data_IF_060673648496
#
_entry.id   IF_060673648496
#
_cell.length_a   1.000
_cell.length_b   1.000
_cell.length_c   1.000
_cell.angle_alpha   90.00
_cell.angle_beta   90.00
_cell.angle_gamma   90.00
#
_symmetry.space_group_name_H-M   'P 1'
#
loop_
_entity.id
_entity.type
_entity.pdbx_description
1 polymer ?
#
# COMPACT_ATOMS: atom_id res chain seq x y z
N UNK A 1 21.37 -60.57 -23.36
CA UNK A 1 21.02 -59.32 -23.59
C UNK A 1 19.96 -58.88 -22.39
N UNK A 2 20.22 -58.09 -21.85
CA UNK A 2 19.51 -57.51 -20.39
C UNK A 2 18.33 -56.51 -21.03
N UNK A 3 16.94 -56.82 -20.89
CA UNK A 3 15.78 -55.95 -21.04
C UNK A 3 16.09 -54.70 -19.95
N UNK A 4 15.90 -53.52 -20.32
CA UNK A 4 15.64 -52.23 -19.81
C UNK A 4 14.25 -52.11 -19.84
N UNK A 5 13.78 -51.67 -18.13
CA UNK A 5 12.23 -51.33 -17.96
C UNK A 5 12.54 -50.16 -18.33
N UNK A 6 11.87 -49.03 -18.55
CA UNK A 6 11.57 -47.53 -18.56
C UNK A 6 10.66 -47.35 -17.51
N UNK A 7 10.78 -47.20 -16.54
CA UNK A 7 10.36 -46.57 -15.67
C UNK A 7 9.68 -44.81 -15.52
N UNK A 8 8.84 -44.71 -16.00
CA UNK A 8 8.03 -43.30 -16.57
C UNK A 8 7.46 -42.87 -14.64
N UNK A 9 8.44 -42.07 -14.11
CA UNK A 9 8.31 -41.03 -13.30
C UNK A 9 7.41 -40.11 -13.70
N UNK A 10 6.04 -39.97 -13.04
CA UNK A 10 5.03 -39.09 -13.39
C UNK A 10 5.44 -38.08 -11.83
N UNK A 11 6.65 -37.35 -11.88
CA UNK A 11 6.10 -36.54 -11.12
C UNK A 11 5.42 -35.53 -10.85
N UNK A 12 4.50 -35.65 -10.36
CA UNK A 12 3.63 -34.67 -10.06
C UNK A 12 4.03 -33.08 -9.56
N UNK A 13 3.66 -32.04 -11.06
CA UNK A 13 4.40 -31.22 -10.68
C UNK A 13 3.42 -30.28 -9.55
N UNK A 14 3.55 -30.13 -8.36
CA UNK A 14 2.85 -29.31 -7.40
C UNK A 14 3.02 -27.73 -8.05
N UNK A 15 1.89 -27.22 -8.47
CA UNK A 15 1.55 -25.54 -9.23
C UNK A 15 2.21 -24.82 -8.44
N UNK A 16 3.18 -24.50 -7.93
CA UNK A 16 3.39 -22.84 -7.09
C UNK A 16 2.74 -21.99 -7.63
N UNK A 17 1.42 -21.90 -6.43
CA UNK A 17 0.74 -20.97 -6.96
C UNK A 17 1.69 -19.20 -6.95
N UNK A 18 1.32 -18.51 -8.09
CA UNK A 18 2.72 -17.46 -8.09
C UNK A 18 1.91 -15.91 -7.54
N UNK A 19 2.75 -15.93 -6.46
CA UNK A 19 2.59 -14.85 -5.37
C UNK A 19 2.65 -13.07 -6.27
N UNK A 20 1.54 -12.27 -5.85
CA UNK A 20 1.55 -10.58 -6.81
C UNK A 20 1.09 -10.00 -5.29
N UNK A 21 1.73 -8.42 -6.03
CA UNK A 21 2.58 -7.56 -4.85
C UNK A 21 3.76 -8.69 -5.51
N UNK A 22 4.85 -7.94 -5.83
CA UNK A 22 5.99 -8.73 -6.04
C UNK A 22 5.83 -9.67 -4.80
N UNK A 23 5.75 -10.75 -4.82
CA UNK A 23 5.90 -12.27 -3.45
C UNK A 23 4.78 -11.75 -2.89
N UNK A 24 4.10 -11.24 -3.00
CA UNK A 24 2.57 -11.38 -2.34
C UNK A 24 1.79 -12.16 -2.84
N UNK A 25 0.05 -12.06 -2.27
CA UNK A 25 -0.27 -13.02 -2.79
C UNK A 25 -2.47 -12.22 -2.44
N UNK A 26 -3.24 -12.64 -3.12
CA UNK A 26 -4.52 -11.84 -3.33
C UNK A 26 -5.10 -12.06 -1.71
N UNK A 27 -5.55 -11.02 -1.67
CA UNK A 27 -6.46 -10.44 -0.23
C UNK A 27 -7.43 -11.64 -0.30
N UNK A 28 -8.19 -11.96 1.54
CA UNK A 28 -9.00 -12.53 1.19
C UNK A 28 -9.93 -11.45 0.81
N UNK A 29 -11.05 -11.32 -0.24
CA UNK A 29 -12.13 -10.62 -0.10
C UNK A 29 -12.66 -9.51 1.12
N UNK A 30 -11.88 -8.09 0.66
CA UNK A 30 -13.07 -7.03 1.69
C UNK A 30 -11.83 -7.52 3.17
N UNK A 31 -10.86 -7.85 3.22
CA UNK A 31 -10.16 -8.04 4.58
C UNK A 31 -9.45 -6.79 4.76
N UNK A 32 -8.99 -6.51 3.91
CA UNK A 32 -8.41 -4.64 3.82
C UNK A 32 -9.49 -3.37 3.81
N UNK A 33 -10.17 -3.48 4.73
CA UNK A 33 -11.65 -2.70 4.49
C UNK A 33 -11.42 -1.05 4.36
N UNK A 34 -10.51 -0.99 4.47
CA UNK A 34 -9.83 0.57 4.53
C UNK A 34 -9.21 0.86 3.15
N UNK A 35 -8.58 -0.23 2.47
CA UNK A 35 -8.18 0.05 1.45
C UNK A 35 -9.58 0.84 0.43
N UNK A 36 -8.74 1.80 -0.16
CA UNK A 36 -9.02 2.87 -1.19
C UNK A 36 -8.57 2.96 -2.18
N UNK A 37 -9.26 2.90 -3.67
CA UNK A 37 -8.45 3.05 -5.14
C UNK A 37 -8.71 4.80 -5.44
N UNK A 38 -7.94 5.38 -5.66
CA UNK A 38 -7.74 6.31 -6.26
C UNK A 38 -8.12 6.92 -7.62
N UNK A 39 -9.27 7.38 -8.13
CA UNK A 39 -9.67 7.16 -9.57
C UNK A 39 -9.95 8.84 -10.60
N UNK A 40 -9.34 8.60 -11.37
CA UNK A 40 -9.61 10.08 -12.75
C UNK A 40 -9.59 9.47 -13.69
N UNK A 41 -10.34 8.51 -14.26
CA UNK A 41 -10.88 7.32 -15.29
C UNK A 41 -10.12 6.64 -15.36
N UNK A 42 -9.33 6.13 -14.67
CA UNK A 42 -9.12 4.41 -14.30
C UNK A 42 -8.01 4.70 -12.49
N UNK A 43 -7.48 3.55 -12.13
CA UNK A 43 -6.85 3.47 -10.90
C UNK A 43 -5.38 4.01 -11.10
N UNK A 44 -5.22 4.88 -10.33
CA UNK A 44 -3.68 5.29 -10.44
C UNK A 44 -2.89 5.51 -8.85
N UNK A 45 -3.39 5.41 -8.06
CA UNK A 45 -2.68 5.25 -6.57
C UNK A 45 -4.08 4.85 -5.44
N UNK A 46 -3.65 3.86 -4.43
CA UNK A 46 -3.79 3.97 -3.38
C UNK A 46 -4.27 4.92 -2.14
N UNK A 47 -4.84 4.47 -1.31
CA UNK A 47 -5.30 5.55 -0.45
C UNK A 47 -5.43 4.86 1.50
N UNK A 48 -5.87 4.70 2.40
CA UNK A 48 -6.68 4.40 3.16
C UNK A 48 -7.25 5.17 4.49
N UNK A 49 -8.59 4.50 3.95
CA UNK A 49 -9.84 5.07 5.28
C UNK A 49 -9.51 5.58 6.62
N UNK A 50 -9.07 6.59 7.28
CA UNK A 50 -9.02 6.94 8.60
C UNK A 50 -10.14 7.01 9.69
N UNK A 51 -11.50 7.52 8.79
CA UNK A 51 -12.63 7.78 9.87
C UNK A 51 -13.58 7.85 8.50
N UNK A 52 -15.06 8.41 8.67
CA UNK A 52 -15.76 8.02 7.49
C UNK A 52 -15.98 9.47 6.71
N UNK A 53 -15.20 10.40 6.51
CA UNK A 53 -14.95 11.61 6.19
C UNK A 53 -13.76 11.57 5.21
N UNK A 54 -12.13 11.17 5.55
CA UNK A 54 -11.19 11.48 5.53
C UNK A 54 -10.37 9.99 5.18
N UNK A 55 -9.87 10.45 3.97
CA UNK A 55 -8.58 8.84 3.34
C UNK A 55 -7.24 10.00 3.48
N UNK A 56 -6.31 8.94 3.89
CA UNK A 56 -4.86 9.49 3.84
C UNK A 56 -4.36 8.69 2.23
N UNK A 57 -3.55 9.68 2.14
CA UNK A 57 -2.89 8.81 0.63
C UNK A 57 -1.13 9.81 0.93
N UNK A 58 -0.54 9.26 -0.88
CA UNK A 58 0.90 10.00 -0.60
C UNK A 58 0.37 11.15 -1.67
N UNK A 59 1.30 12.66 -0.91
CA UNK A 59 1.47 14.12 -1.86
C UNK A 59 1.87 13.67 -3.40
N UNK A 60 2.38 12.57 -4.00
CA UNK A 60 2.16 12.66 -5.31
C UNK A 60 1.46 11.96 -6.00
N UNK A 61 0.59 11.58 -5.34
CA UNK A 61 -0.87 10.59 -5.81
C UNK A 61 -1.44 12.23 -5.96
N UNK A 62 -1.06 13.33 -5.57
CA UNK A 62 -2.33 14.56 -5.98
C UNK A 62 -2.68 14.90 -7.42
N UNK A 63 -4.16 14.71 -7.03
CA UNK A 63 -4.59 15.85 -8.17
C UNK A 63 -6.06 16.26 -7.94
N UNK A 64 -6.31 17.30 -8.91
CA UNK A 64 -7.52 18.18 -8.14
C UNK A 64 -8.71 17.80 -7.68
N UNK A 65 -9.05 16.61 -9.03
CA UNK A 65 -10.18 16.07 -9.07
C UNK A 65 -10.09 14.25 -8.99
N UNK A 66 -10.96 13.54 -8.67
CA UNK A 66 -10.71 12.07 -8.46
C UNK A 66 -12.06 11.89 -7.55
N UNK A 67 -11.89 10.37 -7.89
CA UNK A 67 -13.23 9.80 -7.29
C UNK A 67 -12.63 8.97 -6.29
N UNK A 68 -12.51 8.54 -5.32
CA UNK A 68 -12.51 7.51 -4.08
C UNK A 68 -13.82 6.51 -4.39
N UNK A 69 -12.76 5.03 -4.55
CA UNK A 69 -13.73 3.80 -4.79
C UNK A 69 -13.19 3.18 -3.48
N UNK A 70 -13.96 2.88 -2.29
CA UNK A 70 -14.29 2.08 -0.99
C UNK A 70 -15.02 0.93 -1.32
N UNK A 71 -14.40 -0.46 -0.77
CA UNK A 71 -15.05 -1.36 -0.60
C UNK A 71 -15.02 -2.42 -1.73
N UNK A 72 -13.65 -1.64 -3.00
CA UNK A 72 -13.91 -2.89 -3.83
C UNK A 72 -12.59 -3.66 -3.34
N UNK A 73 -13.00 -5.03 -4.44
CA UNK A 73 -12.12 -5.93 -4.44
C UNK A 73 -11.20 -5.89 -5.73
N UNK A 74 -12.37 -5.74 -6.52
CA UNK A 74 -11.98 -6.48 -8.40
C UNK A 74 -12.37 -5.31 -9.20
N UNK A 75 -11.02 -3.84 -9.64
CA UNK A 75 -11.31 -3.16 -10.53
C UNK A 75 -12.11 -2.79 -11.28
N UNK A 76 -11.94 -4.32 -11.99
CA UNK A 76 -13.08 -4.14 -13.07
C UNK A 76 -14.34 -4.79 -13.15
N UNK A 77 -14.54 -5.86 -12.05
CA UNK A 77 -15.93 -6.08 -11.83
C UNK A 77 -16.42 -5.15 -10.67
N UNK A 78 -17.42 -4.54 -10.73
CA UNK A 78 -18.48 -3.88 -9.31
C UNK A 78 -18.76 -5.70 -8.65
N UNK A 79 -18.73 -5.96 -7.88
CA UNK A 79 -19.78 -6.92 -6.87
C UNK A 79 -20.74 -6.29 -6.24
N UNK A 80 -20.92 -4.64 -5.65
CA UNK A 80 -21.93 -4.15 -5.64
C UNK A 80 -21.85 -4.06 -4.53
N UNK A 81 -20.56 -4.07 -3.42
CA UNK A 81 -20.31 -3.33 -2.09
C UNK A 81 -19.51 -1.88 -2.05
N UNK A 82 -19.56 -1.84 -4.08
CA UNK A 82 -18.41 -0.48 -3.66
C UNK A 82 -19.09 0.83 -3.65
N UNK A 83 -18.45 1.56 -2.74
CA UNK A 83 -18.93 3.17 -2.55
C UNK A 83 -17.83 4.23 -3.59
N UNK A 84 -18.51 5.18 -4.23
CA UNK A 84 -17.95 5.76 -5.24
C UNK A 84 -18.16 6.85 -4.70
N UNK A 85 -17.15 7.84 -4.03
CA UNK A 85 -17.49 9.02 -3.26
C UNK A 85 -16.51 9.96 -3.81
N UNK A 86 -16.86 11.50 -4.61
CA UNK A 86 -15.81 12.22 -4.99
C UNK A 86 -15.03 12.73 -4.09
N UNK A 87 -13.71 13.66 -4.05
CA UNK A 87 -12.95 14.18 -3.32
C UNK A 87 -13.53 15.51 -2.93
N UNK A 88 -14.16 15.96 -2.21
CA UNK A 88 -14.14 17.25 -1.45
C UNK A 88 -13.14 18.59 -1.53
N UNK A 89 -11.75 17.76 -1.32
CA UNK A 89 -10.62 18.18 -0.68
C UNK A 89 -9.59 17.50 -0.80
N UNK A 90 -8.42 17.81 -1.43
CA UNK A 90 -7.29 17.58 -1.51
C UNK A 90 -6.06 17.76 -0.99
N UNK A 91 -5.22 17.78 -0.01
CA UNK A 91 -4.37 18.49 0.99
C UNK A 91 -3.28 17.42 1.46
N UNK A 92 -2.41 17.89 0.26
CA UNK A 92 -1.16 17.92 0.82
C UNK A 92 -0.37 17.95 1.85
N UNK A 93 0.48 17.44 2.37
CA UNK A 93 1.44 18.16 3.34
C UNK A 93 2.27 19.10 2.86
N UNK A 94 1.92 20.44 3.84
CA UNK A 94 2.56 21.66 3.31
C UNK A 94 4.00 21.71 3.13
N UNK A 95 4.85 21.10 3.37
CA UNK A 95 6.28 20.79 3.27
C UNK A 95 6.28 19.69 2.47
N UNK A 96 5.64 19.21 1.86
CA UNK A 96 5.87 17.96 0.65
C UNK A 96 6.96 18.20 -0.22
N UNK A 97 8.34 17.75 -0.48
CA UNK A 97 9.16 18.18 -1.00
C UNK A 97 9.01 17.02 -2.46
N UNK A 98 8.45 17.57 -3.50
CA UNK A 98 8.47 16.33 -4.54
C UNK A 98 10.41 16.08 -5.26
N UNK A 99 11.24 16.84 -5.28
CA UNK A 99 12.45 16.37 -5.82
C UNK A 99 12.98 15.41 -4.98
N UNK A 100 12.60 15.21 -3.43
CA UNK A 100 13.43 14.20 -2.54
C UNK A 100 11.93 13.02 -2.18
N UNK A 101 11.00 13.36 -2.30
CA UNK A 101 9.95 12.85 -1.91
C UNK A 101 9.53 12.93 -0.66
N UNK A 102 10.13 14.15 -0.20
CA UNK A 102 10.16 14.15 1.84
C UNK A 102 8.59 14.61 2.05
N UNK A 103 8.28 14.38 2.86
CA UNK A 103 7.07 14.96 3.50
C UNK A 103 5.62 14.24 2.50
N UNK A 104 5.88 13.10 2.00
CA UNK A 104 4.57 12.13 1.22
C UNK A 104 4.07 11.78 1.80
N UNK A 105 2.74 12.65 2.11
CA UNK A 105 1.51 12.39 2.92
C UNK A 105 0.53 13.19 2.63
N UNK A 106 -0.76 13.68 2.78
CA UNK A 106 -1.98 13.85 1.80
C UNK A 106 -3.01 13.42 2.72
N UNK A 107 -3.99 14.21 2.69
CA UNK A 107 -5.00 14.17 3.53
C UNK A 107 -6.26 14.52 1.76
N UNK A 108 -7.14 13.27 1.86
CA UNK A 108 -8.69 13.62 1.03
C UNK A 108 -9.45 13.83 2.01
N UNK A 109 -10.43 14.75 1.56
CA UNK A 109 -11.80 14.82 2.48
C UNK A 109 -12.62 14.35 1.46
N UNK A 110 -13.55 13.52 2.03
CA UNK A 110 -14.89 12.96 1.43
C UNK A 110 -15.86 14.04 0.55
N UNK A 111 -16.52 13.97 -0.22
CA UNK A 111 -17.60 15.27 -0.72
C UNK A 111 -19.31 14.82 0.21
N UNK A 112 -19.16 13.44 0.59
CA UNK A 112 -19.79 12.75 1.55
C UNK A 112 -19.44 12.02 2.85
N UNK A 113 -20.27 11.33 3.77
CA UNK A 113 -19.38 10.37 4.64
C UNK A 113 -19.56 9.10 3.98
N UNK A 114 -18.93 8.44 4.27
CA UNK A 114 -18.45 6.79 4.00
C UNK A 114 -19.89 5.98 4.35
N UNK A 115 -20.44 5.12 3.82
CA UNK A 115 -21.28 4.48 4.57
C UNK A 115 -20.61 3.22 5.65
N UNK A 116 -20.01 3.26 7.01
CA UNK A 116 -19.26 2.48 7.31
C UNK A 116 -20.34 1.00 7.70
N UNK A 117 -19.71 -0.02 6.96
CA UNK A 117 -19.77 -1.41 7.41
C UNK A 117 -19.02 -2.43 7.12
N UNK A 118 -18.99 -3.34 7.00
CA UNK A 118 -18.18 -4.89 6.67
C UNK A 118 -17.28 -5.45 5.62
N UNK A 119 -16.99 -4.17 4.67
CA UNK A 119 -16.41 -4.03 3.61
C UNK A 119 -16.05 -2.68 3.45
N UNK A 120 -16.61 -1.60 4.34
CA UNK A 120 -15.93 -0.38 4.21
C UNK A 120 -15.53 -0.08 5.99
N UNK A 121 -14.78 0.06 6.68
CA UNK A 121 -14.15 0.40 7.74
C UNK A 121 -12.47 1.05 7.95
N UNK A 122 -12.98 2.06 8.98
CA UNK A 122 -11.54 3.11 8.90
C UNK A 122 -10.32 2.14 9.85
N UNK A 123 -9.28 2.81 9.05
CA UNK A 123 -8.12 2.00 10.23
C UNK A 123 -7.40 3.34 11.17
N UNK A 124 -7.41 3.12 12.38
CA UNK A 124 -6.65 3.70 13.20
C UNK A 124 -5.44 4.74 12.97
N UNK A 125 -5.53 5.61 13.18
CA UNK A 125 -3.77 6.20 13.16
C UNK A 125 -3.17 5.97 14.01
N UNK A 126 -1.68 5.91 13.88
CA UNK A 126 -0.73 5.82 14.76
C UNK A 126 -0.56 6.18 16.18
N UNK A 127 -0.82 5.38 17.26
CA UNK A 127 -0.43 6.32 18.65
C UNK A 127 1.19 6.37 19.03
N UNK A 128 1.82 5.92 18.43
CA UNK A 128 3.33 5.62 18.48
C UNK A 128 3.83 5.26 17.08
N UNK A 129 5.35 5.18 16.96
CA UNK A 129 5.93 4.46 15.51
C UNK A 129 6.40 3.24 15.85
N UNK A 130 6.04 2.10 15.41
CA UNK A 130 6.05 0.76 15.39
C UNK A 130 8.06 0.34 14.74
N UNK A 131 8.20 0.04 15.97
CA UNK A 131 9.80 -0.52 16.22
C UNK A 131 10.09 -1.26 14.76
N UNK A 132 11.68 -1.60 14.19
CA UNK A 132 11.98 -2.51 13.51
C UNK A 132 12.17 -3.66 13.72
N UNK A 133 11.48 -4.41 12.98
CA UNK A 133 10.78 -6.10 12.82
C UNK A 133 10.09 -6.35 13.23
N UNK A 134 8.99 -5.47 13.32
CA UNK A 134 7.65 -5.21 13.06
C UNK A 134 6.57 -6.21 12.32
N UNK A 135 6.12 -6.69 12.09
CA UNK A 135 5.53 -7.24 10.92
C UNK A 135 4.31 -6.35 10.54
N UNK A 136 4.05 -6.00 9.19
CA UNK A 136 2.97 -5.01 8.63
C UNK A 136 2.26 -5.56 7.67
N UNK A 137 1.22 -5.63 7.54
CA UNK A 137 0.87 -5.52 5.80
C UNK A 137 0.52 -4.25 4.79
N UNK A 138 0.98 -4.54 3.86
CA UNK A 138 1.35 -3.74 3.01
C UNK A 138 0.02 -4.25 1.41
N UNK A 139 -0.68 -3.74 0.90
CA UNK A 139 -2.05 -3.90 -0.06
C UNK A 139 -2.10 -2.92 -1.12
N UNK A 140 -2.34 -3.56 -2.10
CA UNK A 140 -2.70 -2.60 -3.33
C UNK A 140 -3.39 -3.19 -4.60
N UNK A 141 -3.62 -2.80 -5.59
CA UNK A 141 -3.48 -2.98 -7.31
C UNK A 141 -2.30 -2.46 -8.23
N UNK A 142 -1.27 -2.57 -7.80
CA UNK A 142 -0.24 -1.69 -8.42
C UNK A 142 0.30 -2.77 -9.12
N UNK A 143 1.46 -3.09 -10.45
CA UNK A 143 2.15 -3.66 -11.22
C UNK A 143 2.67 -5.26 -10.02
N UNK A 144 2.16 -5.80 -10.86
CA UNK A 144 2.52 -7.24 -10.30
C UNK A 144 3.34 -8.45 -11.49
N UNK A 145 4.86 -8.78 -11.19
CA UNK A 145 5.19 -9.36 -12.10
C UNK A 145 4.54 -10.34 -13.21
N UNK A 146 3.14 -10.51 -12.44
CA UNK A 146 2.45 -10.95 -13.88
C UNK A 146 1.54 -10.14 -14.09
N UNK A 147 1.60 -9.40 -14.93
CA UNK A 147 0.73 -8.89 -15.54
C UNK A 147 -0.90 -8.98 -15.27
N UNK A 148 -1.86 -8.17 -15.57
CA UNK A 148 -3.66 -8.36 -14.83
C UNK A 148 -4.55 -8.95 -14.12
N UNK A 149 -3.64 -8.43 -12.55
CA UNK A 149 -4.93 -8.75 -11.84
C UNK A 149 -5.45 -7.37 -11.34
N UNK A 150 -6.23 -7.59 -11.33
CA UNK A 150 -7.28 -6.21 -10.74
C UNK A 150 -7.73 -6.49 -9.33
N UNK A 151 -7.40 -7.90 -9.20
CA UNK A 151 -8.00 -8.32 -7.54
C UNK A 151 -7.11 -7.40 -6.56
N UNK A 152 -7.26 -7.49 -5.13
CA UNK A 152 -6.30 -6.71 -4.10
C UNK A 152 -5.37 -7.48 -3.78
N UNK A 153 -4.17 -7.33 -3.82
CA UNK A 153 -2.91 -7.48 -3.51
C UNK A 153 -2.66 -7.98 -1.87
N UNK A 154 -2.01 -8.42 -1.41
CA UNK A 154 -1.33 -8.27 0.07
C UNK A 154 -0.35 -9.14 0.48
N UNK A 155 0.95 -8.47 0.85
CA UNK A 155 2.17 -8.55 1.29
C UNK A 155 2.68 -8.60 2.57
N UNK A 156 2.97 -9.56 3.51
CA UNK A 156 3.49 -9.30 4.63
C UNK A 156 5.10 -9.13 4.46
N UNK A 157 5.81 -7.69 5.21
CA UNK A 157 6.88 -6.90 5.18
C UNK A 157 7.24 -6.45 6.58
N UNK A 158 8.50 -7.06 6.91
CA UNK A 158 8.80 -6.72 8.13
C UNK A 158 9.38 -5.05 7.99
N UNK A 159 9.12 -3.90 8.97
CA UNK A 159 10.14 -2.90 9.28
C UNK A 159 11.45 -2.98 9.07
N UNK A 160 12.13 -2.21 8.53
CA UNK A 160 13.54 -2.55 8.26
C UNK A 160 14.34 -1.71 9.78
N UNK A 161 15.80 -1.97 9.88
CA UNK A 161 16.18 -0.72 10.27
C UNK A 161 16.49 0.28 9.80
N UNK A 162 16.80 1.24 10.87
CA UNK A 162 17.57 2.95 9.89
C UNK A 162 18.65 2.28 9.70
N UNK A 163 19.38 1.63 9.68
CA UNK A 163 20.54 1.16 9.36
C UNK A 163 20.73 0.52 7.96
N UNK A 164 19.57 -0.48 7.94
CA UNK A 164 19.78 -1.12 6.37
C UNK A 164 18.78 -0.27 5.46
N UNK A 165 17.97 0.58 5.69
CA UNK A 165 17.52 1.49 5.47
C UNK A 165 18.47 2.53 4.56
N UNK A 166 19.25 3.32 5.41
CA UNK A 166 20.37 4.21 5.26
C UNK A 166 21.44 3.61 4.27
N UNK A 167 21.81 2.34 4.19
CA UNK A 167 23.15 0.95 3.92
C UNK A 167 22.08 0.96 2.16
N UNK A 168 20.48 1.07 2.35
CA UNK A 168 19.97 0.73 0.69
C UNK A 168 19.97 2.00 -0.09
N UNK A 169 19.99 2.88 0.93
CA UNK A 169 20.08 3.99 0.07
C UNK A 169 20.56 5.73 0.69
N UNK A 170 21.51 5.74 0.94
CA UNK A 170 22.62 6.62 0.99
C UNK A 170 22.43 8.04 1.36
N UNK A 171 22.35 8.65 1.71
CA UNK A 171 22.04 10.26 2.14
C UNK A 171 20.41 10.60 1.49
N UNK A 172 19.51 9.51 1.11
CA UNK A 172 18.13 9.74 0.40
C UNK A 172 17.00 9.54 1.51
N UNK A 173 17.22 8.71 2.93
CA UNK A 173 16.45 8.40 3.74
C UNK A 173 16.08 10.05 4.39
N UNK A 174 15.10 10.62 4.70
CA UNK A 174 14.43 11.36 5.81
C UNK A 174 14.08 10.92 7.05
N UNK A 175 13.99 11.64 8.34
CA UNK A 175 13.64 11.38 9.47
C UNK A 175 11.43 11.04 8.91
N UNK A 176 10.99 11.40 8.01
CA UNK A 176 9.68 11.37 7.75
C UNK A 176 9.52 10.18 6.50
N UNK A 177 10.52 8.89 6.67
CA UNK A 177 10.50 7.92 5.64
C UNK A 177 11.17 6.62 6.47
N UNK A 178 10.92 5.87 6.48
CA UNK A 178 11.33 4.25 6.48
C UNK A 178 11.37 3.12 5.55
N UNK A 179 11.98 1.93 6.08
CA UNK A 179 11.89 1.09 4.82
C UNK A 179 10.90 -0.31 5.31
N UNK A 180 10.77 -0.73 5.04
CA UNK A 180 10.13 -1.95 4.93
C UNK A 180 10.25 -3.11 3.72
N UNK A 181 10.20 -4.23 4.00
CA UNK A 181 10.43 -4.88 2.73
C UNK A 181 11.68 -6.34 2.96
N UNK A 182 11.89 -7.19 2.39
CA UNK A 182 13.07 -8.25 2.51
C UNK A 182 13.97 -7.63 1.49
N UNK A 183 15.65 -7.33 2.03
CA UNK A 183 16.82 -6.91 1.33
C UNK A 183 16.92 -7.76 0.29
N UNK A 184 16.76 -8.91 0.93
CA UNK A 184 17.30 -10.76 -0.57
C UNK A 184 16.24 -9.94 -1.73
N UNK A 185 15.30 -9.15 -2.06
CA UNK A 185 14.22 -8.79 -2.93
C UNK A 185 12.89 -10.02 -2.92
N UNK A 186 12.98 -9.59 -4.20
CA UNK A 186 11.64 -10.73 -4.25
C UNK A 186 10.42 -10.48 -3.66
N UNK A 187 10.04 -9.66 -2.51
CA UNK A 187 8.78 -9.12 -1.72
C UNK A 187 8.77 -7.42 -1.67
N UNK A 188 8.14 -6.66 -2.58
CA UNK A 188 8.02 -5.41 -2.31
C UNK A 188 6.61 -4.90 -2.99
N UNK A 189 6.44 -3.60 -2.76
CA UNK A 189 5.18 -2.50 -3.01
C UNK A 189 6.01 -2.46 -4.42
N UNK A 190 5.30 -1.99 -5.25
CA UNK A 190 5.09 -1.41 -6.99
C UNK A 190 4.47 -0.30 -7.69
N UNK A 191 4.74 0.29 -8.75
CA UNK A 191 3.90 0.97 -9.29
C UNK A 191 2.93 1.08 -9.55
N UNK A 192 1.81 1.74 -8.81
CA UNK A 192 0.44 1.73 -8.91
C UNK A 192 0.20 1.98 -7.41
N UNK A 193 0.93 0.91 -6.35
CA UNK A 193 0.14 0.95 -4.78
C UNK A 193 0.77 1.90 -4.08
N UNK A 194 1.11 3.09 -4.71
CA UNK A 194 1.72 4.32 -4.16
C UNK A 194 -0.12 5.14 -3.48
N UNK A 195 0.62 5.21 -2.22
CA UNK A 195 -0.75 5.76 -1.11
C UNK A 195 -1.67 4.65 -0.59
N UNK A 196 -1.34 3.88 -0.61
CA UNK A 196 -1.91 2.57 -0.13
C UNK A 196 -1.28 2.30 1.43
N UNK A 197 -1.84 1.84 2.30
CA UNK A 197 -1.28 1.54 3.52
C UNK A 197 -0.50 0.42 3.73
N UNK A 198 0.52 0.87 4.75
CA UNK A 198 1.16 -0.47 5.88
C UNK A 198 0.71 -0.44 7.14
N UNK A 199 -0.20 -1.28 7.36
CA UNK A 199 -0.99 -1.25 8.53
C UNK A 199 -0.37 -2.60 9.78
N UNK A 200 0.65 -1.83 10.90
CA UNK A 200 0.76 -2.87 11.53
C UNK A 200 0.40 -3.01 13.20
N UNK A 201 -0.06 -4.20 13.50
CA UNK A 201 -1.58 -3.99 14.72
C UNK A 201 -2.66 -3.49 14.54
N UNK A 202 -3.00 -2.99 13.41
CA UNK A 202 -4.10 -2.07 12.90
C UNK A 202 -4.07 -1.11 13.11
N UNK A 203 -2.86 -0.15 13.43
CA UNK A 203 -2.47 0.93 12.93
C UNK A 203 -1.60 1.04 11.77
N UNK A 204 -2.27 2.63 10.84
CA UNK A 204 -1.44 2.79 9.51
C UNK A 204 -0.11 3.36 10.17
N UNK A 205 1.20 2.70 9.96
CA UNK A 205 1.99 2.94 10.41
C UNK A 205 2.90 3.56 8.85
N UNK A 206 2.27 3.48 7.60
CA UNK A 206 2.80 3.55 6.47
C UNK A 206 2.37 4.02 5.81
N UNK A 207 2.14 4.80 4.67
CA UNK A 207 2.13 4.49 2.88
C UNK A 207 3.20 4.60 2.30
N UNK A 208 2.30 4.00 1.16
CA UNK A 208 3.58 3.39 0.04
C UNK A 208 3.93 4.94 -1.17
N UNK A 209 5.44 5.06 -1.00
CA UNK A 209 6.21 6.20 -1.34
C UNK A 209 6.68 6.26 -2.61
N UNK A 210 8.50 5.30 -2.43
CA UNK A 210 8.92 4.71 -3.44
C UNK A 210 9.75 4.28 -3.29
N UNK A 211 11.00 3.93 -4.21
CA UNK A 211 12.04 2.86 -4.42
C UNK A 211 12.40 2.78 -5.64
N UNK A 212 13.80 2.18 -5.61
CA UNK A 212 14.61 1.60 -6.82
C UNK A 212 14.14 0.37 -7.32
N UNK A 213 13.31 0.36 -8.45
CA UNK A 213 12.77 -0.62 -9.03
C UNK A 213 11.50 -1.07 -7.94
N UNK A 214 11.18 -2.33 -8.63
CA UNK A 214 10.70 -3.43 -7.26
C UNK A 214 10.89 -4.56 -7.02
N UNK A 215 11.36 -4.61 -5.17
CA UNK A 215 11.81 -6.34 -5.29
C UNK A 215 13.08 -6.50 -5.68
N UNK A 216 14.40 -5.35 -5.95
CA UNK A 216 15.58 -5.77 -6.41
C UNK A 216 15.97 -5.79 -4.75
N UNK A 217 17.27 -6.76 -5.59
CA UNK A 217 17.93 -6.94 -3.92
C UNK A 217 18.47 -5.25 -3.54
N UNK A 218 18.59 -6.00 -2.20
CA UNK A 218 19.21 -3.90 -1.39
C UNK A 218 18.29 -3.08 -2.11
N UNK A 219 16.78 -3.47 -2.14
CA UNK A 219 16.45 -1.95 -2.67
C UNK A 219 14.47 -2.64 -2.01
N UNK A 220 14.78 -1.90 -1.07
CA UNK A 220 13.31 -2.35 0.02
C UNK A 220 12.42 -1.51 -0.47
N UNK A 221 11.31 -1.29 -0.37
CA UNK A 221 10.57 0.12 -0.81
C UNK A 221 10.29 0.78 0.60
N UNK A 222 10.39 2.26 0.18
CA UNK A 222 10.08 3.27 1.12
C UNK A 222 8.78 4.23 1.64
N UNK A 223 8.39 4.40 3.08
CA UNK A 223 7.45 4.67 3.20
C UNK A 223 7.09 6.30 3.65
N UNK A 224 6.36 6.94 3.81
CA UNK A 224 6.06 7.55 4.95
C UNK A 224 5.69 7.13 5.83
N UNK A 225 6.22 7.86 7.14
CA UNK A 225 6.34 7.37 8.22
C UNK A 225 4.94 8.08 9.01
N UNK A 226 4.01 7.43 8.90
CA UNK A 226 2.58 7.88 9.60
C UNK A 226 2.85 8.36 10.99
N UNK A 227 3.32 7.77 11.76
CA UNK A 227 3.13 8.22 13.28
C UNK A 227 3.99 10.06 13.49
N UNK A 228 4.70 10.67 12.62
CA UNK A 228 5.24 11.55 13.15
C UNK A 228 4.10 12.84 12.22
N UNK A 229 3.44 12.74 11.30
CA UNK A 229 2.54 13.27 11.11
C UNK A 229 1.05 13.36 11.45
N UNK A 230 1.22 12.67 12.86
CA UNK A 230 -0.62 12.33 13.15
C UNK A 230 -1.09 13.54 14.16
N UNK A 231 -0.54 14.46 14.70
CA UNK A 231 -1.04 15.84 14.72
C UNK A 231 -1.24 16.87 14.06
N UNK A 232 -0.57 16.54 12.63
CA UNK A 232 -0.79 17.14 11.29
C UNK A 232 -2.25 16.72 10.71
N UNK A 233 -2.45 15.38 10.71
CA UNK A 233 -3.66 14.61 10.30
C UNK A 233 -4.40 15.20 11.09
N UNK A 234 -4.76 14.99 12.22
CA UNK A 234 -5.62 15.51 13.18
C UNK A 234 -6.42 17.01 13.04
N UNK A 235 -5.26 17.46 13.39
CA UNK A 235 -5.39 19.06 13.49
C UNK A 235 -5.80 19.44 12.26
N UNK A 236 -5.70 18.90 10.94
CA UNK A 236 -6.22 19.12 9.78
C UNK A 236 -7.46 18.66 9.39
N UNK A 237 -7.80 17.36 10.24
CA UNK A 237 -8.94 16.87 9.94
C UNK A 237 -9.85 17.73 10.70
N UNK A 238 -9.96 18.32 12.16
CA UNK A 238 -10.60 19.10 12.75
C UNK A 238 -10.76 20.55 12.32
N UNK A 239 -9.84 20.86 11.22
CA UNK A 239 -10.06 21.86 10.84
C UNK A 239 -10.89 22.66 9.60
N UNK A 240 -11.38 21.38 9.10
CA UNK A 240 -11.83 21.40 7.68
C UNK A 240 -13.13 20.49 7.86
#
# INVERSE_FOLDING_TARGET
MKSLVFALLLGAVFATEDDKIVGGQECVPHSQPHQVSLNSGYHFCGGTLVNENWVVSAAHCYKSKMDIVLGDHNRWFMDGNEQIISAERVIPHPNYESWLVNNDIMLIKLSQPATLNKYVQPVALPSSCAPAGTMCTVSGWGVTMSSGDNRLQCLNIPILSREDCDNSYPDMITDAMFCAGDLEGGKDSCQGDSGGPVVCDGELQGVVSWGFGCAEKNHPGVYAKTCIFTDWLQSTMASY
#
